data_IF_514230313568
#
_entry.id   IF_514230313568
#
_cell.length_a   1.000
_cell.length_b   1.000
_cell.length_c   1.000
_cell.angle_alpha   90.00
_cell.angle_beta   90.00
_cell.angle_gamma   90.00
#
_symmetry.space_group_name_H-M   'P 1'
#
loop_
_entity.id
_entity.type
_entity.pdbx_description
1 polymer ?
#
# COMPACT_ATOMS: atom_id res chain seq x y z
N UNK A 1 -21.04 -9.98 32.34
CA UNK A 1 -19.66 -10.05 32.73
C UNK A 1 -18.73 -9.53 34.17
N UNK A 2 -18.15 -10.18 34.42
CA UNK A 2 -17.65 -9.80 35.78
C UNK A 2 -16.28 -9.09 35.29
N UNK A 3 -16.34 -7.32 36.21
CA UNK A 3 -15.26 -6.25 35.81
C UNK A 3 -14.01 -7.08 36.62
N UNK A 4 -13.69 -7.88 36.02
CA UNK A 4 -12.55 -8.09 37.14
C UNK A 4 -11.21 -7.42 36.48
N UNK A 5 -10.35 -6.16 37.71
CA UNK A 5 -9.48 -5.89 36.59
C UNK A 5 -8.33 -6.49 37.22
N UNK A 6 -7.47 -6.76 36.27
CA UNK A 6 -5.91 -7.23 35.60
C UNK A 6 -5.07 -6.46 36.17
N UNK A 7 -4.03 -6.72 36.75
CA UNK A 7 -2.89 -5.88 36.73
C UNK A 7 -1.53 -6.72 35.79
N UNK A 8 -1.04 -6.43 34.66
CA UNK A 8 -0.10 -6.98 34.18
C UNK A 8 1.24 -6.22 33.85
N UNK A 9 2.61 -6.91 34.52
CA UNK A 9 3.60 -6.25 33.96
C UNK A 9 3.97 -6.46 32.65
N UNK A 10 4.18 -5.38 31.70
CA UNK A 10 4.63 -5.29 30.47
C UNK A 10 6.45 -4.48 30.46
N UNK A 11 7.82 -5.70 29.85
CA UNK A 11 8.59 -5.27 29.71
C UNK A 11 9.02 -4.40 28.40
N UNK A 12 9.26 -3.34 28.49
CA UNK A 12 9.67 -2.89 26.91
C UNK A 12 10.47 -3.20 26.05
N UNK A 13 10.49 -3.69 25.12
CA UNK A 13 11.67 -4.41 24.46
C UNK A 13 11.23 -4.23 22.52
N UNK A 14 12.76 -4.57 21.62
CA UNK A 14 11.93 -4.01 20.76
C UNK A 14 11.58 -5.19 20.33
N UNK A 15 10.70 -5.36 18.95
CA UNK A 15 9.94 -6.13 18.52
C UNK A 15 9.82 -6.23 17.53
N UNK A 16 10.31 -7.44 16.58
CA UNK A 16 10.21 -7.62 15.07
C UNK A 16 8.82 -7.69 14.29
N UNK A 17 8.11 -6.99 13.70
CA UNK A 17 6.88 -6.98 13.41
C UNK A 17 7.33 -7.53 11.78
N UNK A 18 6.90 -8.61 11.76
CA UNK A 18 6.73 -9.19 9.77
C UNK A 18 5.50 -7.98 9.07
N UNK A 19 6.08 -7.09 7.86
CA UNK A 19 5.31 -6.22 7.59
C UNK A 19 4.86 -6.79 6.16
N UNK A 20 5.48 -7.83 5.79
CA UNK A 20 5.55 -8.61 4.59
C UNK A 20 5.13 -9.96 4.52
N UNK A 21 4.16 -10.39 4.06
CA UNK A 21 3.43 -11.78 3.76
C UNK A 21 3.48 -11.80 2.08
N UNK A 22 4.07 -13.57 1.70
CA UNK A 22 3.76 -13.29 0.52
C UNK A 22 3.73 -14.77 -0.18
N UNK A 23 2.83 -15.32 -0.87
CA UNK A 23 2.50 -16.57 -1.05
C UNK A 23 2.09 -16.85 -2.56
N UNK A 24 2.73 -17.80 -3.42
CA UNK A 24 1.98 -17.98 -4.93
C UNK A 24 0.40 -18.53 -4.26
N UNK A 25 -0.58 -18.32 -5.58
CA UNK A 25 -2.22 -18.54 -5.20
C UNK A 25 -2.24 -20.09 -6.16
N UNK A 26 -2.70 -21.06 -4.69
CA UNK A 26 -2.94 -22.32 -5.53
C UNK A 26 -3.35 -22.20 -7.22
N UNK A 27 -3.36 -23.35 -7.74
CA UNK A 27 -3.56 -23.64 -9.33
C UNK A 27 -3.25 -22.63 -10.12
N UNK A 28 -2.00 -21.11 -9.68
CA UNK A 28 -1.84 -20.33 -10.58
C UNK A 28 -0.73 -19.82 -10.49
N UNK A 29 -0.70 -18.73 -11.37
CA UNK A 29 0.90 -18.07 -11.44
C UNK A 29 0.62 -16.61 -10.93
N UNK A 30 -0.13 -16.68 -10.05
CA UNK A 30 -0.53 -15.26 -9.08
C UNK A 30 0.05 -14.80 -7.79
N UNK A 31 1.00 -14.41 -8.24
CA UNK A 31 1.98 -13.69 -6.39
C UNK A 31 0.81 -13.00 -5.83
N UNK A 32 0.76 -13.38 -4.39
CA UNK A 32 0.16 -12.38 -3.50
C UNK A 32 0.71 -12.12 -2.45
N UNK A 33 1.19 -10.47 -2.17
CA UNK A 33 1.75 -10.15 -1.33
C UNK A 33 0.70 -9.11 -0.84
N UNK A 34 0.97 -9.13 0.52
CA UNK A 34 0.54 -8.54 1.65
C UNK A 34 1.44 -7.55 2.83
N UNK A 35 1.16 -6.25 2.43
CA UNK A 35 1.80 -5.59 3.21
C UNK A 35 0.63 -4.93 4.36
N UNK A 36 1.24 -5.21 5.68
CA UNK A 36 0.54 -5.01 6.88
C UNK A 36 0.13 -3.15 7.40
N UNK A 37 1.78 -2.97 6.80
CA UNK A 37 2.19 -1.39 7.47
C UNK A 37 3.30 -1.34 6.61
N UNK A 38 3.90 -0.15 6.75
CA UNK A 38 5.08 0.34 6.28
C UNK A 38 5.93 0.69 7.42
N UNK A 39 6.97 -0.14 7.68
CA UNK A 39 8.21 0.19 8.54
C UNK A 39 9.45 0.27 7.58
N UNK A 40 10.29 0.71 8.49
CA UNK A 40 11.85 0.91 7.71
C UNK A 40 12.73 -0.27 7.03
N UNK A 41 11.86 -1.64 7.42
CA UNK A 41 12.29 -2.96 6.46
C UNK A 41 11.67 -3.08 5.45
N UNK A 42 10.29 -2.59 5.36
CA UNK A 42 9.30 -3.10 4.22
C UNK A 42 9.85 -3.05 2.78
N UNK A 43 10.32 -1.54 2.49
CA UNK A 43 10.67 -2.25 1.34
C UNK A 43 11.34 -3.19 0.73
N UNK A 44 12.69 -3.56 1.92
CA UNK A 44 13.61 -4.61 1.58
C UNK A 44 12.96 -6.24 1.67
N UNK A 45 11.89 -6.10 2.75
CA UNK A 45 11.44 -7.43 2.94
C UNK A 45 10.49 -7.61 1.67
N UNK A 46 9.88 -6.35 1.18
CA UNK A 46 9.17 -6.94 0.05
C UNK A 46 9.64 -7.26 -1.30
N UNK A 47 11.37 -6.56 -1.65
CA UNK A 47 12.10 -6.76 -2.60
C UNK A 47 12.35 -8.09 -2.64
N UNK A 48 12.63 -8.82 -1.44
CA UNK A 48 12.99 -10.33 -0.66
C UNK A 48 11.61 -10.91 -1.70
N UNK A 49 10.75 -10.81 -0.93
CA UNK A 49 9.11 -11.72 -0.91
C UNK A 49 9.20 -11.51 -2.52
N UNK A 50 8.88 -10.43 -3.49
CA UNK A 50 8.33 -10.29 -5.04
C UNK A 50 10.03 -10.89 -5.39
N UNK A 51 11.05 -10.93 -5.59
CA UNK A 51 11.93 -11.95 -6.14
C UNK A 51 11.92 -13.68 -5.83
N UNK A 52 11.43 -13.65 -4.57
CA UNK A 52 11.09 -15.38 -4.07
C UNK A 52 10.41 -15.76 -5.39
N UNK A 53 9.12 -14.97 -5.30
CA UNK A 53 7.82 -15.41 -6.26
C UNK A 53 8.33 -15.53 -7.69
N UNK A 54 8.63 -14.43 -8.26
CA UNK A 54 9.51 -14.63 -9.22
C UNK A 54 10.29 -15.67 -9.90
N UNK A 55 10.78 -16.44 -8.87
CA UNK A 55 11.83 -17.51 -9.27
C UNK A 55 10.40 -18.82 -8.55
N UNK A 56 9.75 -18.12 -8.21
CA UNK A 56 8.79 -19.66 -8.50
C UNK A 56 7.59 -19.71 -9.42
N UNK A 57 8.15 -18.72 -10.44
CA UNK A 57 7.23 -18.68 -11.63
C UNK A 57 6.26 -17.48 -11.78
N UNK A 58 6.55 -16.71 -10.90
CA UNK A 58 5.07 -15.67 -10.57
C UNK A 58 5.21 -14.77 -12.53
N UNK A 59 3.68 -14.76 -12.41
CA UNK A 59 3.46 -14.20 -13.81
C UNK A 59 2.12 -12.68 -13.89
N UNK A 60 1.69 -12.78 -12.94
CA UNK A 60 0.95 -11.74 -12.26
C UNK A 60 1.05 -11.36 -10.48
N UNK A 61 0.85 -10.40 -9.95
CA UNK A 61 0.52 -9.88 -8.88
C UNK A 61 -0.87 -9.15 -8.06
N UNK A 62 -1.02 -9.82 -6.91
CA UNK A 62 -2.07 -9.49 -5.90
C UNK A 62 -1.36 -8.21 -5.24
N UNK A 63 -1.12 -7.30 -4.80
CA UNK A 63 -0.68 -6.36 -3.64
C UNK A 63 -2.01 -6.62 -2.93
N UNK A 64 -1.86 -7.12 -1.81
CA UNK A 64 -3.11 -6.24 -0.50
C UNK A 64 -2.32 -5.51 0.07
N UNK A 65 -3.21 -4.22 0.25
CA UNK A 65 -2.93 -2.97 1.25
C UNK A 65 -3.95 -2.90 2.23
N UNK A 66 -5.31 -3.75 2.02
CA UNK A 66 -6.02 -3.59 3.08
C UNK A 66 -5.59 -3.35 4.70
N UNK A 67 -6.45 -2.43 5.29
CA UNK A 67 -6.35 -2.39 6.51
C UNK A 67 -4.93 -1.74 7.29
N UNK A 68 -4.01 -1.52 6.26
CA UNK A 68 -2.91 -0.71 6.43
C UNK A 68 -2.80 0.42 6.49
N UNK A 69 -2.40 1.30 7.54
CA UNK A 69 -3.08 2.67 7.92
C UNK A 69 -1.45 3.08 7.01
N UNK A 70 -0.57 2.68 6.29
CA UNK A 70 0.63 3.61 6.29
C UNK A 70 1.70 3.21 6.92
N UNK A 71 2.79 3.94 7.17
CA UNK A 71 3.99 4.57 7.98
C UNK A 71 4.77 5.37 6.87
N UNK A 72 6.19 4.80 6.87
CA UNK A 72 7.08 5.34 6.49
C UNK A 72 7.11 5.41 4.91
N UNK A 73 7.29 6.58 4.40
CA UNK A 73 7.36 7.53 3.02
C UNK A 73 8.03 6.33 2.05
N UNK A 74 9.79 6.47 2.76
CA UNK A 74 10.32 6.12 1.54
C UNK A 74 9.87 4.41 1.28
N UNK A 75 9.53 3.41 2.33
CA UNK A 75 9.37 2.04 1.84
C UNK A 75 7.87 1.85 1.30
N UNK A 76 6.88 3.20 1.19
CA UNK A 76 6.12 3.23 0.26
C UNK A 76 6.34 3.28 -0.79
N UNK A 77 7.01 4.70 -0.91
CA UNK A 77 7.84 4.27 -2.46
C UNK A 77 9.02 3.23 -2.59
N UNK A 78 9.60 2.65 -2.10
CA UNK A 78 10.38 1.59 -2.34
C UNK A 78 9.39 0.56 -3.47
N UNK A 79 8.41 0.22 -2.49
CA UNK A 79 6.99 -0.38 -2.90
C UNK A 79 6.53 -0.35 -4.30
N UNK A 80 6.27 0.81 -4.27
CA UNK A 80 5.68 1.90 -5.40
C UNK A 80 6.90 1.32 -7.13
N UNK A 81 7.83 1.42 -6.91
CA UNK A 81 8.85 1.37 -7.42
C UNK A 81 9.00 0.07 -8.72
N UNK A 82 8.42 -0.86 -7.82
CA UNK A 82 8.39 -2.27 -7.83
C UNK A 82 7.52 -2.00 -9.58
N UNK A 83 6.42 -0.97 -9.88
CA UNK A 83 5.15 -1.31 -10.24
C UNK A 83 4.50 -0.26 -11.29
N UNK A 84 5.27 1.34 -10.49
CA UNK A 84 4.87 2.53 -11.49
C UNK A 84 5.97 2.45 -12.30
N UNK A 85 5.88 2.86 -13.90
CA UNK A 85 6.68 2.91 -14.70
C UNK A 85 7.43 4.39 -14.71
N UNK A 86 8.42 4.59 -15.29
CA UNK A 86 9.27 6.18 -14.88
C UNK A 86 8.67 7.24 -15.71
N UNK A 87 8.42 7.89 -14.30
CA UNK A 87 7.63 9.10 -14.06
C UNK A 87 7.66 9.35 -12.03
N UNK A 88 6.89 10.10 -12.33
CA UNK A 88 6.55 10.38 -10.98
C UNK A 88 5.30 9.64 -10.10
N UNK A 89 6.19 8.80 -8.71
CA UNK A 89 5.10 8.51 -7.62
C UNK A 89 4.14 9.39 -6.94
N UNK A 90 4.77 10.49 -6.22
CA UNK A 90 4.01 11.59 -5.52
C UNK A 90 4.54 12.55 -5.54
N UNK A 91 4.06 13.87 -5.49
CA UNK A 91 4.25 15.15 -5.07
C UNK A 91 4.10 15.97 -3.64
N UNK A 92 4.97 16.02 -3.07
CA UNK A 92 4.53 16.61 -1.73
C UNK A 92 5.04 17.91 -1.62
N UNK A 93 3.76 18.93 -1.21
CA UNK A 93 3.93 20.48 -1.26
C UNK A 93 3.97 20.80 -0.12
N UNK A 94 5.08 21.39 0.13
CA UNK A 94 4.73 22.10 1.76
C UNK A 94 4.26 23.33 1.78
N UNK A 95 3.68 23.58 2.93
CA UNK A 95 2.74 24.89 3.51
C UNK A 95 4.10 26.00 3.01
N UNK A 96 4.78 26.25 2.52
CA UNK A 96 5.99 27.48 1.92
C UNK A 96 5.86 27.58 0.83
N UNK A 97 5.12 26.40 0.39
CA UNK A 97 4.93 26.45 -1.58
C UNK A 97 6.15 25.60 -2.45
N UNK A 98 7.20 24.71 -1.10
CA UNK A 98 8.37 23.75 -1.47
C UNK A 98 7.25 23.14 -2.49
N UNK A 99 8.19 22.64 -3.46
CA UNK A 99 7.45 20.90 -4.12
C UNK A 99 8.64 19.89 -3.79
N UNK A 100 8.53 18.59 -3.84
CA UNK A 100 9.72 17.88 -3.38
C UNK A 100 8.37 16.81 -4.95
N UNK A 101 9.08 15.64 -5.45
CA UNK A 101 8.32 14.98 -6.19
C UNK A 101 9.17 13.48 -6.20
N UNK A 102 8.72 12.67 -5.81
CA UNK A 102 9.60 10.97 -5.77
C UNK A 102 9.79 10.51 -6.71
N UNK A 103 9.97 10.05 -8.05
CA UNK A 103 10.08 9.42 -9.12
C UNK A 103 10.18 7.88 -8.90
N UNK A 104 9.89 7.21 -10.04
CA UNK A 104 10.22 5.81 -10.48
C UNK A 104 10.93 5.66 -11.40
N UNK A 105 12.19 5.20 -11.49
CA UNK A 105 12.91 4.81 -12.94
C UNK A 105 12.35 3.22 -13.44
N UNK A 106 11.53 2.84 -13.43
CA UNK A 106 11.02 1.70 -13.58
C UNK A 106 10.98 1.53 -15.42
N UNK A 107 11.29 1.08 -16.04
CA UNK A 107 11.15 0.78 -17.71
C UNK A 107 10.40 0.44 -18.41
N UNK A 108 9.61 -0.46 -17.52
CA UNK A 108 8.16 -0.79 -17.75
C UNK A 108 8.16 -1.91 -17.12
N UNK A 109 6.15 -2.41 -17.36
CA UNK A 109 5.53 -3.01 -16.48
C UNK A 109 5.88 -4.28 -16.88
N UNK A 110 6.13 -5.31 -15.70
CA UNK A 110 6.47 -6.85 -16.15
C UNK A 110 5.53 -7.75 -15.95
N UNK A 111 4.72 -7.73 -15.35
CA UNK A 111 3.01 -8.11 -14.91
C UNK A 111 2.26 -7.46 -14.68
N UNK A 112 1.18 -7.99 -15.01
CA UNK A 112 0.00 -7.47 -14.49
C UNK A 112 -0.39 -7.52 -13.17
N UNK A 113 -0.92 -6.73 -12.61
CA UNK A 113 -1.23 -5.85 -11.40
C UNK A 113 -2.74 -5.56 -10.76
N UNK A 114 -2.90 -6.70 -9.78
CA UNK A 114 -4.31 -6.41 -9.17
C UNK A 114 -4.01 -5.64 -7.62
N UNK A 115 -4.46 -4.40 -6.45
CA UNK A 115 -4.32 -3.76 -5.48
C UNK A 115 -5.54 -3.73 -5.13
N UNK A 116 -5.08 -4.47 -4.10
CA UNK A 116 -6.25 -4.75 -2.99
C UNK A 116 -6.23 -3.38 -1.72
N UNK A 117 -7.59 -2.50 -1.73
CA UNK A 117 -7.76 -1.45 -0.60
C UNK A 117 -9.22 -1.43 0.02
N UNK A 118 -8.75 -0.81 1.04
CA UNK A 118 -10.50 -0.79 1.98
C UNK A 118 -9.90 0.80 2.21
N UNK A 119 -11.05 0.80 3.31
CA UNK A 119 -10.73 2.15 4.35
C UNK A 119 -10.19 2.21 5.26
N UNK A 120 -9.37 1.30 5.61
CA UNK A 120 -8.21 1.08 6.20
C UNK A 120 -6.81 1.53 5.66
N UNK A 121 -6.92 1.35 4.44
CA UNK A 121 -5.84 1.64 3.84
C UNK A 121 -5.76 3.37 3.55
N UNK A 122 -4.30 3.90 4.66
CA UNK A 122 -3.83 5.44 4.60
C UNK A 122 -3.02 5.29 4.04
N UNK A 123 -2.58 6.87 3.95
CA UNK A 123 -1.31 7.49 4.01
C UNK A 123 -0.17 6.90 3.03
N UNK A 124 0.84 5.84 3.23
CA UNK A 124 1.94 5.45 2.23
C UNK A 124 1.16 4.83 1.50
N UNK A 125 0.28 3.47 1.71
CA UNK A 125 -0.94 2.66 1.19
C UNK A 125 -1.74 3.75 -0.12
N UNK A 126 -1.52 5.08 0.44
CA UNK A 126 -2.53 5.66 -0.17
C UNK A 126 -1.84 6.17 -1.52
N UNK A 127 -0.52 6.48 -1.30
CA UNK A 127 0.80 6.71 -2.11
C UNK A 127 0.83 5.26 -3.42
N UNK A 128 0.86 4.24 -2.98
CA UNK A 128 1.00 3.48 -3.54
C UNK A 128 -0.04 3.48 -4.32
N UNK A 129 -1.47 3.02 -4.02
CA UNK A 129 -2.50 2.81 -4.47
C UNK A 129 -2.96 4.23 -5.57
N UNK A 130 -2.82 4.72 -5.15
CA UNK A 130 -3.01 6.35 -6.26
C UNK A 130 -1.90 6.69 -7.11
N UNK A 131 -0.82 6.27 -6.83
CA UNK A 131 0.56 6.32 -8.40
C UNK A 131 0.13 4.78 -8.80
N UNK A 132 0.29 3.93 -8.51
CA UNK A 132 0.21 2.51 -9.58
C UNK A 132 -1.64 2.89 -10.16
N UNK A 133 -2.69 3.92 -9.59
CA UNK A 133 -4.10 4.17 -10.47
C UNK A 133 -3.72 4.98 -11.63
N UNK A 134 -3.27 6.49 -11.37
CA UNK A 134 -3.03 7.34 -12.09
C UNK A 134 -2.14 6.85 -13.38
N UNK A 135 -1.24 6.50 -13.18
CA UNK A 135 0.04 5.68 -14.31
C UNK A 135 -0.71 4.76 -14.73
N UNK A 136 -1.94 4.15 -14.60
CA UNK A 136 -2.81 3.04 -15.22
C UNK A 136 -1.48 1.79 -14.96
N UNK A 137 -0.80 1.12 -13.78
CA UNK A 137 0.11 0.70 -13.35
C UNK A 137 -0.67 -0.84 -13.33
N UNK A 138 -1.51 -0.82 -12.79
CA UNK A 138 -2.62 -1.68 -12.25
C UNK A 138 -3.58 -1.47 -12.10
N UNK A 139 -5.04 -2.42 -11.57
CA UNK A 139 -6.33 -2.16 -11.62
C UNK A 139 -6.37 -2.17 -9.75
N UNK A 140 -7.31 -1.27 -9.07
CA UNK A 140 -7.92 -1.29 -7.45
C UNK A 140 -8.79 -1.68 -7.50
N UNK A 141 -8.99 -2.60 -6.76
CA UNK A 141 -10.30 -3.42 -6.07
C UNK A 141 -10.34 -3.25 -4.50
N UNK A 142 -11.45 -3.69 -4.57
CA UNK A 142 -12.44 -2.97 -2.75
C UNK A 142 -12.98 -1.73 -2.73
N UNK A 143 -12.69 -1.43 -1.75
CA UNK A 143 -13.40 0.12 -1.42
C UNK A 143 -12.03 1.49 -1.07
N UNK A 144 -13.24 2.65 -0.97
CA UNK A 144 -12.28 3.67 -0.89
C UNK A 144 -11.33 3.54 0.16
N UNK A 145 -10.16 4.00 -0.45
CA UNK A 145 -9.28 4.71 1.16
C UNK A 145 -10.07 5.77 2.34
N UNK A 146 -8.76 5.73 3.02
CA UNK A 146 -9.02 6.61 4.15
C UNK A 146 -8.84 8.57 4.05
N UNK A 147 -8.05 8.57 2.87
CA UNK A 147 -7.87 9.69 2.71
C UNK A 147 -6.86 10.73 3.86
N UNK A 148 -6.09 10.14 4.38
CA UNK A 148 -4.45 10.91 4.74
C UNK A 148 -3.74 11.03 4.75
N UNK A 149 -4.03 12.35 3.16
CA UNK A 149 -3.14 13.24 2.20
C UNK A 149 -1.88 13.99 2.96
N UNK A 150 -1.68 14.07 4.25
CA UNK A 150 -1.02 15.16 5.17
C UNK A 150 -0.17 14.68 5.56
N UNK A 151 1.57 15.03 5.43
CA UNK A 151 2.67 15.02 6.21
C UNK A 151 2.60 15.87 7.45
N UNK A 152 3.02 14.67 8.81
CA UNK A 152 3.03 16.01 9.57
C UNK A 152 4.94 15.87 10.54
N UNK A 153 5.27 17.05 10.62
CA UNK A 153 6.04 16.85 11.40
C UNK A 153 5.96 16.94 13.13
N UNK A 154 7.12 16.24 13.52
CA UNK A 154 7.22 16.49 15.13
C UNK A 154 8.13 17.02 15.52
N UNK A 155 7.82 18.45 15.92
CA UNK A 155 8.79 19.52 16.88
C UNK A 155 9.01 19.35 18.22
N UNK A 156 10.38 19.09 19.04
CA UNK A 156 10.25 19.04 20.46
C UNK A 156 10.56 20.46 20.69
N UNK A 157 9.91 20.73 21.55
CA UNK A 157 9.71 21.82 22.62
C UNK A 157 10.43 21.60 23.88
N UNK A 158 10.85 21.01 24.22
CA UNK A 158 11.28 20.64 25.35
C UNK A 158 11.98 19.21 25.61
N UNK A 159 12.56 19.16 26.68
CA UNK A 159 13.20 17.48 27.12
C UNK A 159 11.89 16.58 27.14
N UNK A 160 10.50 16.57 27.56
CA UNK A 160 9.33 15.82 27.92
C UNK A 160 7.98 16.58 27.31
N UNK A 161 8.02 17.87 25.74
CA UNK A 161 7.47 18.37 25.55
C UNK A 161 7.60 18.06 23.65
N UNK A 162 6.25 17.63 22.78
CA UNK A 162 6.48 17.94 21.17
C UNK A 162 4.95 18.59 20.85
N UNK A 163 5.93 19.26 20.02
CA UNK A 163 3.98 19.67 18.88
C UNK A 163 4.22 18.80 17.44
N UNK A 164 2.99 18.10 17.40
CA UNK A 164 3.06 17.57 15.97
C UNK A 164 2.13 18.59 14.90
N UNK A 165 2.51 18.81 14.13
CA UNK A 165 1.80 19.98 12.90
C UNK A 165 2.49 19.86 11.53
N UNK A 166 1.30 19.18 11.05
CA UNK A 166 1.25 19.42 9.22
C UNK A 166 1.77 20.32 8.71
N UNK A 167 2.57 20.14 7.72
CA UNK A 167 3.97 21.13 7.23
C UNK A 167 3.71 20.50 5.98
N UNK A 168 2.97 19.62 4.85
CA UNK A 168 3.29 19.44 3.97
C UNK A 168 1.66 18.52 3.65
N UNK A 169 1.48 18.34 1.93
CA UNK A 169 0.48 18.14 1.61
C UNK A 169 0.98 16.73 0.29
N UNK A 170 0.25 15.34 0.60
CA UNK A 170 0.43 14.32 -0.99
C UNK A 170 -0.17 14.85 -2.04
N UNK A 171 0.23 14.93 -3.02
CA UNK A 171 -0.88 14.63 -4.53
C UNK A 171 0.18 13.36 -5.23
N UNK A 172 -1.01 13.01 -5.66
CA UNK A 172 -1.28 11.76 -6.46
C UNK A 172 -0.22 12.28 -7.61
N UNK A 173 0.21 11.17 -8.71
CA UNK A 173 0.86 12.01 -10.41
C UNK A 173 0.04 12.95 -11.13
N UNK A 174 -1.27 12.52 -10.89
CA UNK A 174 -2.24 12.96 -12.14
C UNK A 174 -2.20 14.45 -10.88
N UNK A 175 -1.82 15.19 -10.01
CA UNK A 175 -2.02 16.29 -9.01
C UNK A 175 -3.08 16.02 -8.28
N UNK A 176 -3.85 14.91 -8.29
CA UNK A 176 -4.81 14.93 -7.60
C UNK A 176 -4.95 14.82 -5.82
N UNK A 177 -4.96 15.79 -4.73
CA UNK A 177 -5.33 15.75 -3.22
C UNK A 177 -5.39 14.40 -2.94
N UNK A 178 -5.16 13.38 -2.04
CA UNK A 178 -5.06 12.66 -1.26
C UNK A 178 -6.00 12.56 0.10
N UNK A 179 -5.77 14.21 0.65
CA UNK A 179 -6.14 14.67 2.11
C UNK A 179 -7.59 15.22 1.80
N UNK A 180 -8.71 14.04 2.81
CA UNK A 180 -9.82 14.09 3.11
C UNK A 180 -10.28 13.75 1.37
N UNK A 181 -9.92 13.18 0.47
CA UNK A 181 -10.54 12.44 -0.39
C UNK A 181 -10.46 11.31 -0.61
N UNK A 182 -9.06 10.46 0.04
CA UNK A 182 -8.90 9.31 -0.70
C UNK A 182 -9.18 8.88 -1.79
N UNK A 183 -8.56 7.43 -2.34
CA UNK A 183 -8.43 6.77 -3.50
C UNK A 183 -9.74 6.01 -3.76
N UNK A 184 -10.39 5.99 -4.40
CA UNK A 184 -11.50 4.92 -5.47
C UNK A 184 -10.88 4.01 -5.75
N UNK A 185 -11.12 3.24 -5.50
CA UNK A 185 -11.24 2.19 -6.62
C UNK A 185 -11.83 1.95 -7.80
N UNK A 186 -10.94 0.85 -9.11
CA UNK A 186 -11.43 0.90 -10.41
C UNK A 186 -12.64 -0.02 -10.70
N UNK A 187 -12.31 -0.78 -9.64
CA UNK A 187 -13.81 -1.90 -9.37
C UNK A 187 -14.08 -2.03 -7.66
N UNK A 188 -15.47 -1.28 -7.49
CA UNK A 188 -15.99 -1.04 -6.27
C UNK A 188 -16.43 -2.95 -5.80
N UNK A 189 -15.71 -3.33 -4.89
CA UNK A 189 -16.21 -4.60 -4.31
C UNK A 189 -16.43 -4.98 -2.70
N UNK A 190 -17.74 -4.79 -2.41
CA UNK A 190 -18.03 -4.51 -0.70
C UNK A 190 -17.72 -5.83 -0.22
N UNK A 191 -16.86 -6.09 0.92
CA UNK A 191 -16.70 -7.34 1.79
C UNK A 191 -18.25 -7.34 2.76
N UNK A 192 -18.96 -7.93 2.34
CA UNK A 192 -20.09 -8.09 3.76
C UNK A 192 -19.12 -8.87 5.07
N UNK A 193 -20.30 -8.36 5.82
CA UNK A 193 -19.34 -8.91 7.47
C UNK A 193 -19.62 -10.20 7.77
N UNK A 194 -20.63 -11.07 6.27
CA UNK A 194 -20.78 -12.03 6.84
C UNK A 194 -20.32 -12.73 5.64
N UNK A 195 -19.45 -12.61 5.09
CA UNK A 195 -18.79 -13.31 3.97
C UNK A 195 -18.20 -14.48 4.40
N UNK A 196 -18.41 -15.92 3.73
CA UNK A 196 -17.59 -16.59 3.96
C UNK A 196 -16.14 -16.94 3.40
N UNK A 197 -16.55 -16.28 2.29
CA UNK A 197 -14.81 -16.11 0.90
C UNK A 197 -14.74 -14.36 1.34
N UNK A 198 -13.67 -14.38 0.70
CA UNK A 198 -12.99 -13.37 0.10
C UNK A 198 -13.49 -12.85 -0.86
N UNK A 199 -14.09 -11.91 -1.27
CA UNK A 199 -14.58 -11.50 -3.20
C UNK A 199 -13.94 -10.87 -3.50
N UNK A 200 -13.13 -9.91 -2.52
CA UNK A 200 -12.38 -8.92 -3.11
C UNK A 200 -10.97 -9.67 -3.56
N UNK A 201 -10.35 -10.50 -3.31
CA UNK A 201 -9.71 -11.18 -3.36
C UNK A 201 -10.21 -11.93 -4.89
N UNK A 202 -10.85 -12.46 -4.50
CA UNK A 202 -11.33 -13.21 -5.72
C UNK A 202 -11.34 -12.26 -7.61
N UNK A 203 -12.25 -11.53 -7.04
CA UNK A 203 -12.72 -10.14 -8.12
C UNK A 203 -10.90 -9.90 -8.37
N UNK A 204 -9.92 -9.91 -7.76
CA UNK A 204 -8.83 -9.13 -8.35
C UNK A 204 -7.98 -11.00 -9.13
N UNK A 205 -8.14 -11.85 -8.76
CA UNK A 205 -7.70 -13.40 -8.93
C UNK A 205 -8.58 -13.08 -10.42
N UNK A 206 -9.30 -13.18 -10.78
CA UNK A 206 -10.43 -13.60 -11.68
C UNK A 206 -9.55 -12.51 -12.82
N UNK A 207 -9.72 -11.25 -12.54
CA UNK A 207 -9.22 -10.31 -13.85
C UNK A 207 -7.72 -10.81 -14.22
N UNK A 208 -6.54 -11.38 -13.23
CA UNK A 208 -5.75 -11.42 -13.43
C UNK A 208 -4.93 -12.72 -14.38
N UNK A 209 -6.60 -13.35 -13.86
CA UNK A 209 -6.07 -15.09 -14.63
C UNK A 209 -7.03 -14.53 -16.28
N UNK A 210 -7.76 -13.38 -16.14
CA UNK A 210 -8.21 -12.77 -17.75
C UNK A 210 -7.04 -12.60 -18.62
N UNK A 211 -6.17 -11.22 -18.00
CA UNK A 211 -4.95 -10.69 -18.39
C UNK A 211 -3.86 -11.43 -18.54
N UNK A 212 -3.43 -12.69 -17.99
CA UNK A 212 -2.65 -13.86 -18.54
C UNK A 212 -3.64 -14.58 -19.71
N UNK A 213 -4.76 -15.01 -20.07
CA UNK A 213 -5.04 -15.90 -20.48
C UNK A 213 -4.68 -14.78 -22.10
N UNK A 214 -5.13 -13.46 -21.94
CA UNK A 214 -4.86 -12.75 -23.16
C UNK A 214 -3.25 -12.42 -23.72
N UNK A 215 -1.92 -12.56 -23.33
CA UNK A 215 -0.63 -12.48 -22.77
C UNK A 215 0.00 -13.67 -23.19
N UNK A 216 -0.92 -15.18 -23.09
CA UNK A 216 -0.59 -16.22 -23.53
C UNK A 216 -1.18 -16.77 -25.22
N UNK A 217 -1.75 -15.50 -25.85
CA UNK A 217 -2.41 -15.41 -27.38
C UNK A 217 -1.43 -14.68 -28.13
#
# INVERSE_FOLDING_TARGET
KDNKEKTVRVIRKEIKTQSVGAQMLPDSKIGYIRVVMFNEKTGVDFEEAYEKLEKEGMQATILDLRGNPGGVLDDGVAVAKKFVPKGPIVSIIYNDGQKFVENSDLPEIKYPLAVLVDGGSASASEIVAGAIKDTKAGKLFGTKTFGKGSVQGVYRLDAATAIKVTTAKYYTPSGVSIHNVGIEPDVVVELPENATEDVQLKAAEKYLREELSKRGK
#
